data_IF_704428485754
#
_entry.id   IF_704428485754
#
_cell.length_a   1.000
_cell.length_b   1.000
_cell.length_c   1.000
_cell.angle_alpha   90.00
_cell.angle_beta   90.00
_cell.angle_gamma   90.00
#
_symmetry.space_group_name_H-M   'P 1'
#
loop_
_entity.id
_entity.type
_entity.pdbx_description
1 polymer ?
#
# COMPACT_ATOMS: atom_id res chain seq x y z
N UNK A 1 29.40 8.43 7.87
CA UNK A 1 29.89 6.76 8.08
C UNK A 1 30.25 6.25 6.67
N UNK A 2 31.23 6.26 6.22
CA UNK A 2 31.76 5.41 4.87
C UNK A 2 31.58 3.75 5.20
N UNK A 3 30.80 3.40 4.15
CA UNK A 3 30.71 2.02 4.09
C UNK A 3 31.56 1.68 3.60
N UNK A 4 32.88 0.89 3.29
CA UNK A 4 33.48 0.25 2.78
C UNK A 4 33.23 -1.65 3.48
N UNK A 5 32.42 -2.08 2.39
CA UNK A 5 32.83 -3.60 2.84
C UNK A 5 32.18 -4.63 1.41
N UNK A 6 33.20 -5.66 1.36
CA UNK A 6 32.88 -6.14 0.39
C UNK A 6 31.96 -7.53 -0.28
N UNK A 7 31.58 -7.59 -1.25
CA UNK A 7 30.54 -8.32 -2.06
C UNK A 7 30.71 -9.62 -1.56
N UNK A 8 29.80 -10.07 -0.42
CA UNK A 8 29.58 -11.23 -0.01
C UNK A 8 28.45 -11.79 -1.05
N UNK A 9 28.65 -12.84 -2.44
CA UNK A 9 27.81 -13.47 -2.34
C UNK A 9 27.31 -14.50 -2.13
N UNK A 10 26.42 -14.62 -1.42
CA UNK A 10 25.85 -15.45 -0.29
C UNK A 10 24.82 -16.01 -1.07
N UNK A 11 25.07 -17.75 -2.25
CA UNK A 11 24.01 -18.03 -2.85
C UNK A 11 23.19 -19.07 -1.84
N UNK A 12 22.04 -18.67 -0.80
CA UNK A 12 21.36 -19.73 0.04
C UNK A 12 20.74 -20.34 -1.08
N UNK A 13 20.80 -21.34 -1.64
CA UNK A 13 19.88 -22.88 -2.17
C UNK A 13 19.20 -22.94 -1.37
N UNK A 14 18.05 -22.64 -1.00
CA UNK A 14 17.11 -23.46 -0.19
C UNK A 14 16.94 -25.42 -0.79
N UNK A 15 17.53 -25.90 -0.19
CA UNK A 15 16.73 -27.28 -0.40
C UNK A 15 15.78 -27.37 0.41
N UNK A 16 14.93 -27.68 -0.21
CA UNK A 16 13.55 -28.10 0.63
C UNK A 16 13.93 -30.03 1.54
N UNK A 17 14.83 -29.75 2.24
CA UNK A 17 14.81 -30.47 3.74
C UNK A 17 13.14 -31.47 3.95
N UNK A 18 12.74 -31.86 3.66
CA UNK A 18 11.85 -32.52 4.84
C UNK A 18 12.90 -33.38 5.67
N UNK A 19 12.55 -33.62 6.54
CA UNK A 19 13.48 -34.55 7.40
C UNK A 19 12.57 -35.80 7.40
N UNK A 20 13.78 -36.77 7.07
CA UNK A 20 13.11 -38.03 6.80
C UNK A 20 13.52 -38.95 8.16
N UNK A 21 13.40 -39.95 8.78
CA UNK A 21 13.70 -40.34 9.53
C UNK A 21 13.14 -42.25 9.49
N UNK A 22 14.27 -43.28 9.76
CA UNK A 22 13.65 -44.57 9.50
C UNK A 22 13.29 -44.87 10.98
N UNK A 23 12.48 -45.69 11.05
CA UNK A 23 11.57 -46.23 12.20
C UNK A 23 12.77 -48.06 12.39
N UNK A 24 12.54 -48.51 12.95
CA UNK A 24 13.64 -49.69 13.82
C UNK A 24 13.35 -50.70 12.90
N UNK A 25 12.02 -50.78 11.86
CA UNK A 25 12.24 -51.86 11.09
C UNK A 25 12.44 -51.17 9.65
N UNK A 26 13.34 -50.64 9.20
CA UNK A 26 13.16 -49.74 8.30
C UNK A 26 12.32 -48.34 7.09
N UNK A 27 11.36 -48.70 8.06
CA UNK A 27 10.42 -48.10 7.25
C UNK A 27 10.66 -46.52 6.99
N UNK A 28 10.52 -45.40 6.14
CA UNK A 28 11.02 -44.52 5.47
C UNK A 28 9.89 -43.73 6.32
N UNK A 29 9.45 -42.93 8.04
CA UNK A 29 8.83 -41.93 8.12
C UNK A 29 9.44 -41.00 8.13
N UNK A 30 8.22 -39.97 7.30
CA UNK A 30 8.49 -38.64 7.21
C UNK A 30 7.60 -37.33 8.09
N UNK A 31 8.19 -36.84 8.88
CA UNK A 31 7.66 -35.76 9.35
C UNK A 31 6.59 -35.07 8.61
N UNK A 32 5.85 -33.98 8.74
CA UNK A 32 4.62 -33.78 8.27
C UNK A 32 4.76 -32.35 8.55
N UNK A 33 6.20 -31.86 9.06
CA UNK A 33 6.34 -30.69 9.99
C UNK A 33 6.26 -29.52 8.33
N UNK A 34 5.33 -28.48 8.38
CA UNK A 34 5.61 -27.23 7.21
C UNK A 34 7.38 -26.96 7.76
N UNK A 35 8.06 -26.87 6.86
CA UNK A 35 9.32 -26.18 7.05
C UNK A 35 9.53 -24.45 7.22
N UNK A 36 8.84 -24.16 6.73
CA UNK A 36 8.22 -22.40 6.99
C UNK A 36 7.93 -22.16 8.49
N UNK A 37 7.87 -23.03 9.26
CA UNK A 37 7.26 -23.29 10.83
C UNK A 37 8.52 -23.21 11.68
N UNK A 38 9.40 -24.15 11.34
CA UNK A 38 11.17 -24.23 12.22
C UNK A 38 11.55 -23.15 11.65
N UNK A 39 12.00 -22.19 13.15
CA UNK A 39 12.65 -21.14 13.26
C UNK A 39 13.59 -20.77 12.13
N UNK A 40 13.50 -20.06 10.63
CA UNK A 40 14.66 -19.86 9.93
C UNK A 40 14.50 -18.23 10.35
N UNK A 41 16.09 -17.78 9.91
CA UNK A 41 16.17 -16.65 9.95
C UNK A 41 14.43 -15.68 9.06
N UNK A 42 14.42 -15.20 9.65
CA UNK A 42 13.26 -14.49 8.96
C UNK A 42 13.79 -13.40 7.67
N UNK A 43 13.23 -13.89 6.29
CA UNK A 43 13.87 -12.81 5.59
C UNK A 43 13.67 -11.41 6.35
N UNK A 44 15.00 -10.32 5.42
CA UNK A 44 15.24 -9.18 6.30
C UNK A 44 14.15 -8.45 5.40
N UNK A 45 13.25 -7.89 6.19
CA UNK A 45 12.12 -7.15 5.71
C UNK A 45 12.44 -5.87 5.58
N UNK A 46 13.51 -5.25 4.68
CA UNK A 46 14.26 -3.98 4.37
C UNK A 46 13.05 -3.32 3.65
N UNK A 47 12.44 -2.48 4.45
CA UNK A 47 11.64 -0.89 3.94
C UNK A 47 12.62 -0.23 3.53
N UNK A 48 12.54 0.69 2.30
CA UNK A 48 13.09 1.85 2.21
C UNK A 48 11.90 3.22 2.33
N UNK A 49 12.50 3.55 2.72
CA UNK A 49 11.82 4.95 3.35
C UNK A 49 12.64 6.33 2.31
N UNK A 50 12.25 6.50 1.08
CA UNK A 50 12.55 8.12 0.31
C UNK A 50 12.17 9.23 0.91
N UNK A 51 13.41 9.87 1.73
CA UNK A 51 13.31 11.04 2.31
C UNK A 51 13.35 12.11 1.38
N UNK A 52 12.56 13.07 1.00
CA UNK A 52 12.35 14.10 -0.07
C UNK A 52 12.80 15.40 0.65
N UNK A 53 13.59 15.90 0.06
CA UNK A 53 14.14 17.36 0.53
C UNK A 53 12.64 18.35 0.56
N UNK A 54 12.22 19.15 1.66
CA UNK A 54 11.13 20.20 1.75
C UNK A 54 10.71 21.11 0.67
N UNK A 55 11.85 21.17 0.49
CA UNK A 55 12.30 22.63 -1.37
C UNK A 55 11.41 22.24 -2.45
N UNK A 56 11.28 20.96 -2.18
CA UNK A 56 10.20 20.97 -3.69
C UNK A 56 8.96 20.68 -3.50
N UNK A 57 8.48 21.32 -2.15
CA UNK A 57 7.12 21.92 -1.78
C UNK A 57 7.09 23.44 -2.17
N UNK A 58 6.03 24.26 -2.62
CA UNK A 58 5.87 25.71 -2.98
C UNK A 58 6.27 26.17 -1.30
N UNK A 59 6.94 27.56 -1.46
CA UNK A 59 7.54 27.90 -0.23
C UNK A 59 6.82 28.18 1.24
N UNK A 60 5.50 28.13 0.89
CA UNK A 60 4.48 28.63 1.50
C UNK A 60 3.75 27.42 2.74
N UNK A 61 4.62 26.34 1.71
CA UNK A 61 4.11 24.87 2.20
C UNK A 61 5.39 24.39 3.21
N UNK A 62 6.10 25.30 2.94
CA UNK A 62 7.83 24.02 3.79
C UNK A 62 7.53 24.14 5.32
N UNK A 63 6.28 24.82 5.50
CA UNK A 63 6.24 24.64 7.48
C UNK A 63 5.50 24.18 8.05
N UNK A 64 4.53 23.39 7.12
CA UNK A 64 3.42 22.65 7.10
C UNK A 64 3.76 21.68 7.55
N UNK A 65 2.59 20.90 8.73
CA UNK A 65 2.90 18.99 9.25
C UNK A 65 2.51 18.39 8.04
N UNK A 66 3.22 17.74 7.93
CA UNK A 66 3.25 16.13 6.72
C UNK A 66 2.19 15.34 7.66
N UNK A 67 0.80 14.95 6.99
CA UNK A 67 0.19 13.76 7.65
C UNK A 67 0.33 12.41 6.89
N UNK A 68 1.02 11.14 6.54
CA UNK A 68 1.17 10.48 6.05
C UNK A 68 0.05 9.28 6.21
N UNK A 69 -0.50 9.31 5.15
CA UNK A 69 -1.37 8.09 5.01
C UNK A 69 -0.79 6.66 4.31
N UNK A 70 -0.90 5.20 4.96
CA UNK A 70 -0.16 4.53 4.05
C UNK A 70 -0.83 3.00 3.62
N UNK A 71 -0.87 2.01 3.12
CA UNK A 71 -0.88 0.83 3.38
C UNK A 71 -0.32 -0.29 4.33
N UNK A 72 -1.38 -0.93 5.20
CA UNK A 72 -0.81 -2.20 5.78
C UNK A 72 -1.23 -3.33 5.64
N UNK A 73 -0.40 -4.51 5.63
CA UNK A 73 -0.96 -5.85 5.46
C UNK A 73 -0.34 -6.38 4.46
N UNK A 74 -1.05 -7.77 3.91
CA UNK A 74 -0.59 -8.44 2.91
C UNK A 74 -1.90 -9.06 2.04
N UNK A 75 -1.32 -8.86 0.47
CA UNK A 75 -2.36 -9.18 0.01
C UNK A 75 -2.51 -10.99 0.26
N UNK A 76 -3.65 -11.50 -0.01
CA UNK A 76 -3.75 -12.78 -0.17
C UNK A 76 -4.74 -13.37 0.74
N UNK A 77 -4.81 -14.76 1.04
CA UNK A 77 -6.56 -15.29 1.43
C UNK A 77 -6.17 -15.17 3.56
N UNK A 78 -6.56 -15.54 4.46
CA UNK A 78 -6.72 -14.89 5.81
C UNK A 78 -5.44 -16.09 6.48
N UNK A 79 -5.53 -17.29 6.17
CA UNK A 79 -4.77 -18.28 6.33
C UNK A 79 -2.88 -17.86 6.12
N UNK A 80 -2.54 -17.66 4.37
CA UNK A 80 -1.83 -17.12 4.00
C UNK A 80 -1.02 -15.87 4.13
N UNK A 81 -1.95 -14.81 5.21
CA UNK A 81 -1.54 -13.39 5.06
C UNK A 81 -1.11 -13.48 6.55
N UNK A 82 -1.20 -14.40 7.45
CA UNK A 82 -1.02 -14.24 8.84
C UNK A 82 0.47 -14.26 8.88
N UNK A 83 1.01 -13.02 9.98
CA UNK A 83 0.49 -12.14 11.16
C UNK A 83 -0.45 -11.09 10.00
N UNK A 84 0.32 -10.91 9.19
CA UNK A 84 0.03 -9.51 8.28
C UNK A 84 -1.98 -9.35 7.69
N UNK A 85 -2.64 -9.96 8.30
CA UNK A 85 -4.05 -10.50 8.26
C UNK A 85 -4.45 -8.83 7.43
N UNK A 86 -4.18 -8.03 7.83
CA UNK A 86 -5.08 -6.32 7.92
C UNK A 86 -4.77 -5.94 6.79
N UNK A 87 -5.10 -6.17 5.53
CA UNK A 87 -5.21 -5.02 4.36
C UNK A 87 -5.81 -3.99 4.31
N UNK A 88 -5.17 -2.88 4.78
CA UNK A 88 -5.97 -1.48 4.97
C UNK A 88 -5.38 -0.61 4.85
N UNK A 89 -5.81 0.89 4.72
CA UNK A 89 -5.19 1.84 5.19
C UNK A 89 -4.85 2.57 6.31
N UNK A 90 -3.85 2.93 6.87
CA UNK A 90 -3.28 3.40 8.39
C UNK A 90 -2.53 4.66 8.02
N UNK A 91 -3.35 5.55 8.70
CA UNK A 91 -4.06 5.41 10.03
C UNK A 91 -5.80 5.35 8.65
N UNK A 92 -6.53 4.39 9.42
CA UNK A 92 -7.72 4.21 8.19
C UNK A 92 -8.35 5.85 8.56
N UNK A 93 -8.53 5.95 9.61
CA UNK A 93 -9.71 7.61 9.98
C UNK A 93 -8.58 8.39 10.28
N UNK A 94 -8.43 9.96 10.10
CA UNK A 94 -7.76 10.58 10.25
C UNK A 94 -8.26 12.17 10.12
N UNK A 95 -7.96 12.62 11.21
CA UNK A 95 -8.72 13.94 11.26
C UNK A 95 -7.29 15.15 10.92
N UNK A 96 -7.64 16.17 10.18
CA UNK A 96 -6.26 17.26 9.69
C UNK A 96 -7.02 17.94 9.55
N UNK A 97 -6.47 19.18 9.19
CA UNK A 97 -6.67 20.87 9.31
C UNK A 97 -6.56 21.19 8.16
N UNK A 98 -7.33 22.05 7.31
CA UNK A 98 -7.08 22.61 6.12
C UNK A 98 -5.17 22.89 5.81
N UNK A 99 -4.72 23.43 7.01
CA UNK A 99 -3.61 24.18 6.79
C UNK A 99 -2.33 22.72 6.61
N UNK A 100 -2.63 21.73 7.28
CA UNK A 100 -1.96 20.90 6.78
C UNK A 100 -1.77 19.79 5.45
N UNK A 101 -1.09 19.03 4.82
CA UNK A 101 -0.48 18.30 3.76
C UNK A 101 -0.92 17.12 4.10
N UNK A 102 -1.40 16.60 3.17
CA UNK A 102 -1.96 14.98 3.33
C UNK A 102 -0.79 14.13 1.81
N UNK A 103 0.23 12.97 2.59
CA UNK A 103 0.88 12.11 1.10
C UNK A 103 0.33 10.83 1.78
N UNK A 104 0.09 10.20 0.76
CA UNK A 104 -0.47 8.75 0.71
C UNK A 104 1.22 7.87 0.57
N UNK A 105 1.22 7.35 0.66
CA UNK A 105 2.62 6.08 0.69
C UNK A 105 2.24 4.54 1.00
N UNK A 106 2.30 4.28 -0.46
CA UNK A 106 2.11 2.67 -0.64
C UNK A 106 3.29 2.36 -1.31
N UNK A 107 3.46 0.75 -0.76
CA UNK A 107 4.41 -0.12 -1.25
C UNK A 107 3.73 -1.24 -1.59
N UNK A 108 3.66 -1.40 -2.63
CA UNK A 108 3.25 -3.23 -3.70
C UNK A 108 4.16 -4.04 -3.62
N UNK A 109 3.86 -4.74 -4.22
CA UNK A 109 4.89 -6.17 -5.21
C UNK A 109 4.49 -6.54 -6.05
N UNK A 110 5.18 -7.05 -6.54
CA UNK A 110 5.42 -7.97 -7.91
C UNK A 110 5.75 -9.64 -7.90
N UNK A 111 6.02 -9.90 -6.23
CA UNK A 111 7.15 -11.28 -5.71
C UNK A 111 6.40 -11.65 -4.27
N UNK A 112 5.31 -11.67 -4.88
CA UNK A 112 4.50 -12.01 -3.88
C UNK A 112 4.27 -13.74 -3.96
N UNK A 113 4.22 -14.75 -3.10
CA UNK A 113 4.21 -16.13 -3.58
C UNK A 113 3.13 -16.86 -4.83
N UNK A 114 3.36 -17.62 -5.78
CA UNK A 114 2.33 -17.87 -6.55
C UNK A 114 1.69 -18.69 -5.59
N UNK A 115 0.24 -18.64 -6.63
CA UNK A 115 -1.04 -19.47 -5.88
C UNK A 115 -1.65 -18.12 -4.69
N UNK A 116 -1.29 -17.22 -4.11
CA UNK A 116 -1.72 -16.46 -3.33
C UNK A 116 -2.99 -15.60 -4.37
N UNK A 117 -4.01 -16.56 -4.44
CA UNK A 117 -4.94 -15.83 -5.44
C UNK A 117 -5.81 -14.78 -4.83
N UNK A 118 -5.61 -13.98 -5.37
CA UNK A 118 -7.08 -12.62 -5.50
C UNK A 118 -7.47 -12.53 -6.47
N UNK A 119 -8.17 -11.26 -6.84
CA UNK A 119 -8.64 -10.55 -8.05
C UNK A 119 -7.13 -9.84 -8.84
N UNK A 120 -7.02 -10.11 -9.56
CA UNK A 120 -5.83 -9.26 -10.87
C UNK A 120 -4.73 -10.56 -10.64
N UNK A 121 -3.53 -9.95 -11.56
CA UNK A 121 -2.39 -10.95 -11.53
C UNK A 121 -2.06 -11.69 -10.53
N UNK A 122 -1.75 -12.95 -10.47
CA UNK A 122 -1.31 -13.48 -9.41
C UNK A 122 0.34 -13.08 -9.19
N UNK A 123 0.53 -12.87 -7.48
CA UNK A 123 1.83 -12.60 -7.12
C UNK A 123 2.00 -11.16 -7.22
N UNK A 124 1.10 -10.30 -8.07
CA UNK A 124 1.22 -9.26 -7.64
C UNK A 124 0.11 -8.05 -6.43
N UNK A 125 0.56 -6.90 -6.32
CA UNK A 125 -0.05 -6.37 -5.23
C UNK A 125 -0.05 -4.82 -5.45
N UNK A 126 -1.26 -4.12 -5.37
CA UNK A 126 -1.35 -2.89 -6.01
C UNK A 126 -2.35 -2.16 -5.19
N UNK A 127 -1.92 -0.44 -5.06
CA UNK A 127 -2.96 0.39 -4.30
C UNK A 127 -3.18 1.62 -5.02
N UNK A 128 -4.48 1.94 -4.91
CA UNK A 128 -4.82 3.33 -5.46
C UNK A 128 -6.11 3.67 -4.71
N UNK A 129 -6.07 4.83 -4.70
CA UNK A 129 -6.87 6.05 -3.94
C UNK A 129 -7.91 6.46 -4.72
N UNK A 130 -9.42 6.19 -4.58
CA UNK A 130 -10.22 6.40 -5.16
C UNK A 130 -11.84 6.92 -4.48
N UNK A 131 -11.95 8.46 -4.40
CA UNK A 131 -12.88 8.80 -3.51
C UNK A 131 -14.29 8.37 -3.78
N UNK A 132 -15.25 8.03 -2.65
CA UNK A 132 -16.49 7.51 -2.50
C UNK A 132 -17.66 8.65 -2.39
N UNK A 133 -18.56 9.23 -3.06
CA UNK A 133 -19.59 10.23 -2.81
C UNK A 133 -20.85 9.25 -1.41
N UNK A 134 -21.05 8.35 -1.00
CA UNK A 134 -21.83 7.28 -0.77
C UNK A 134 -21.12 7.18 0.82
N UNK A 135 -20.28 8.06 1.05
CA UNK A 135 -19.27 7.79 2.82
C UNK A 135 -18.85 6.60 3.19
N UNK A 136 -18.32 6.59 4.17
CA UNK A 136 -17.34 5.76 4.64
C UNK A 136 -18.04 4.71 4.86
N UNK A 137 -19.17 4.42 5.08
CA UNK A 137 -19.94 3.09 5.95
C UNK A 137 -20.11 1.82 4.43
N UNK A 138 -20.42 2.34 3.47
CA UNK A 138 -20.87 1.61 2.28
C UNK A 138 -19.53 0.52 2.15
N UNK A 139 -19.60 -0.84 2.11
CA UNK A 139 -18.62 -1.48 1.83
C UNK A 139 -18.78 -1.85 0.26
N UNK A 140 -19.92 -1.30 -0.69
CA UNK A 140 -19.61 -1.05 -1.68
C UNK A 140 -20.57 -0.50 -3.04
N UNK A 141 -19.56 0.77 -3.17
CA UNK A 141 -20.41 2.22 -3.46
C UNK A 141 -20.32 2.02 -4.65
N UNK A 142 -20.95 2.90 -5.33
CA UNK A 142 -21.55 2.11 -6.43
C UNK A 142 -20.73 3.17 -7.56
N UNK A 143 -20.36 4.18 -6.93
CA UNK A 143 -19.04 4.82 -7.87
C UNK A 143 -18.01 5.21 -7.09
N UNK A 144 -16.62 5.15 -7.83
CA UNK A 144 -15.53 6.14 -7.40
C UNK A 144 -15.20 7.08 -8.47
N UNK A 145 -14.65 8.24 -7.94
CA UNK A 145 -14.04 9.74 -8.55
C UNK A 145 -12.99 10.43 -8.16
N UNK A 146 -12.39 11.20 -8.51
CA UNK A 146 -11.45 12.22 -8.53
C UNK A 146 -11.85 12.84 -7.08
N UNK A 147 -11.34 12.92 -5.98
CA UNK A 147 -11.49 14.38 -5.80
C UNK A 147 -11.98 15.69 -6.47
N UNK A 148 -13.15 16.67 -5.87
CA UNK A 148 -13.24 17.91 -6.58
C UNK A 148 -12.24 18.90 -6.39
N UNK A 149 -11.73 19.21 -7.57
CA UNK A 149 -10.65 19.97 -8.21
C UNK A 149 -10.54 21.82 -7.10
N UNK A 150 -12.09 22.27 -6.80
CA UNK A 150 -12.09 23.25 -5.91
C UNK A 150 -11.82 22.97 -4.45
N UNK A 151 -11.49 21.84 -3.79
CA UNK A 151 -11.15 21.60 -2.47
C UNK A 151 -9.53 21.19 -2.58
N UNK A 152 -8.96 21.20 -3.48
CA UNK A 152 -7.41 19.94 -3.95
C UNK A 152 -6.89 21.50 -4.27
N UNK A 153 -5.75 21.55 -3.40
CA UNK A 153 -4.25 22.58 -3.58
C UNK A 153 -3.29 21.56 -3.49
N UNK A 154 -2.18 21.67 -5.11
CA UNK A 154 -1.60 20.49 -4.91
C UNK A 154 0.04 21.42 -4.59
N UNK A 155 0.86 21.16 -3.49
CA UNK A 155 1.77 21.47 -2.93
C UNK A 155 3.06 21.43 -3.82
N UNK A 156 2.83 20.37 -4.90
CA UNK A 156 3.85 20.16 -5.77
C UNK A 156 3.87 20.78 -6.90
N UNK A 157 4.58 19.85 -7.68
CA UNK A 157 4.85 20.57 -9.49
C UNK A 157 4.12 20.03 -10.21
N UNK A 158 2.59 19.21 -9.49
CA UNK A 158 1.62 18.45 -10.18
C UNK A 158 0.32 19.59 -9.98
N UNK A 159 -0.80 19.63 -11.20
CA UNK A 159 -1.68 19.73 -10.95
C UNK A 159 -2.42 19.29 -10.63
N UNK A 160 -4.22 20.22 -9.72
CA UNK A 160 -5.35 19.11 -8.60
C UNK A 160 -5.71 18.12 -10.15
N UNK A 161 -6.01 18.07 -11.26
CA UNK A 161 -6.40 17.11 -11.64
C UNK A 161 -5.11 15.93 -12.04
N UNK A 162 -4.29 16.08 -11.88
CA UNK A 162 -3.10 15.05 -12.33
C UNK A 162 -2.81 14.25 -10.88
N UNK A 163 -2.60 15.21 -10.23
CA UNK A 163 -2.71 14.64 -8.72
C UNK A 163 -3.82 13.56 -8.33
N UNK A 164 -5.24 13.74 -8.88
CA UNK A 164 -6.50 12.87 -8.42
C UNK A 164 -6.45 12.01 -9.37
N UNK A 165 -5.93 12.00 -10.66
CA UNK A 165 -6.30 11.16 -11.52
C UNK A 165 -5.03 9.97 -10.79
N UNK A 166 -3.75 10.80 -11.02
CA UNK A 166 -2.31 9.93 -10.70
C UNK A 166 -2.85 8.99 -9.58
N UNK A 167 -3.43 9.57 -8.36
CA UNK A 167 -4.72 8.53 -7.52
C UNK A 167 -5.07 7.34 -7.78
N UNK A 168 -6.30 7.46 -8.08
CA UNK A 168 -7.15 6.98 -8.78
C UNK A 168 -6.35 5.46 -10.13
N UNK A 169 -5.56 6.13 -10.43
CA UNK A 169 -4.71 4.99 -11.53
C UNK A 169 -3.69 4.15 -10.99
N UNK A 170 -3.33 4.99 -9.37
CA UNK A 170 -2.66 3.71 -8.89
C UNK A 170 -1.21 4.32 -9.48
N UNK A 171 -0.92 5.62 -9.62
CA UNK A 171 0.15 6.00 -10.77
C UNK A 171 0.62 5.63 -11.76
N UNK A 172 -0.28 4.82 -12.54
CA UNK A 172 -0.12 4.60 -14.02
C UNK A 172 -0.38 5.69 -14.66
N UNK A 173 1.07 6.04 -15.93
CA UNK A 173 1.14 7.36 -16.06
C UNK A 173 -0.66 7.23 -17.16
N UNK A 174 -0.79 8.47 -17.80
CA UNK A 174 -2.08 8.73 -18.39
C UNK A 174 -2.12 8.67 -19.69
N UNK A 175 -0.89 8.50 -20.51
CA UNK A 175 -1.30 7.83 -21.73
C UNK A 175 -1.89 6.52 -22.19
N UNK A 176 -1.17 5.67 -20.38
CA UNK A 176 -1.76 4.26 -20.76
C UNK A 176 -3.56 3.91 -20.64
N UNK A 177 -4.10 2.73 -20.82
CA UNK A 177 -5.29 2.73 -20.56
C UNK A 177 -5.67 2.30 -19.10
N UNK A 178 -6.10 2.13 -18.28
CA UNK A 178 -5.84 1.44 -17.09
C UNK A 178 -6.46 -0.13 -16.95
N UNK A 179 -6.10 -1.20 -16.92
CA UNK A 179 -6.48 -1.89 -16.24
C UNK A 179 -7.83 -2.20 -15.41
N UNK A 180 -8.75 -2.86 -15.27
CA UNK A 180 -9.92 -2.66 -13.84
C UNK A 180 -9.33 -3.51 -12.45
N UNK A 181 -8.06 -4.49 -12.75
CA UNK A 181 -7.50 -4.68 -11.21
C UNK A 181 -6.03 -4.14 -10.95
N UNK A 182 -5.92 -2.85 -11.80
CA UNK A 182 -4.52 -2.02 -11.61
C UNK A 182 -3.10 -2.54 -12.39
N UNK A 183 -3.58 -4.19 -12.82
CA UNK A 183 -2.80 -5.46 -13.36
C UNK A 183 -0.66 -4.57 -14.11
N UNK A 184 -1.65 -3.10 -14.79
CA UNK A 184 -0.54 -2.17 -15.49
C UNK A 184 0.12 -1.25 -14.21
N UNK A 185 -0.73 -1.32 -13.41
CA UNK A 185 -0.73 0.23 -12.38
C UNK A 185 1.41 -0.47 -11.91
N UNK A 186 1.83 0.32 -11.28
CA UNK A 186 2.78 0.03 -10.87
C UNK A 186 2.92 -0.51 -9.03
N UNK A 187 3.72 -1.22 -8.95
CA UNK A 187 3.52 -2.08 -7.15
C UNK A 187 3.56 -1.19 -6.56
N UNK A 188 4.77 0.01 -6.96
CA UNK A 188 4.49 0.90 -5.41
C UNK A 188 4.77 2.21 -6.13
N UNK A 189 4.33 3.63 -5.26
CA UNK A 189 4.30 4.67 -5.62
C UNK A 189 4.28 5.89 -4.44
N UNK A 190 5.07 6.84 -4.91
CA UNK A 190 5.13 8.20 -3.95
C UNK A 190 4.51 8.91 -4.73
N UNK A 191 3.30 8.97 -4.78
CA UNK A 191 1.91 10.22 -4.85
C UNK A 191 2.22 11.54 -4.78
N UNK A 192 2.39 12.15 -5.35
CA UNK A 192 2.33 13.70 -4.63
C UNK A 192 1.71 14.45 -3.36
N UNK A 193 2.27 15.58 -3.09
CA UNK A 193 1.77 15.92 -1.63
C UNK A 193 0.76 16.78 -2.08
N UNK A 194 -0.42 16.81 -1.18
CA UNK A 194 -1.51 18.17 -1.36
C UNK A 194 -2.09 18.27 -0.17
N UNK A 195 -3.23 19.06 0.18
CA UNK A 195 -3.88 19.59 1.07
C UNK A 195 -5.31 19.77 0.30
N UNK A 196 -6.33 19.49 1.60
CA UNK A 196 -7.81 19.60 1.00
C UNK A 196 -7.95 20.67 1.92
N UNK A 197 -8.60 21.71 1.36
CA UNK A 197 -9.07 23.68 1.51
C UNK A 197 -10.22 23.66 2.30
N UNK A 198 -11.32 22.82 2.11
CA UNK A 198 -12.52 22.65 2.76
C UNK A 198 -12.82 21.74 3.53
N UNK A 199 -13.05 22.02 5.03
CA UNK A 199 -13.54 21.32 5.92
C UNK A 199 -14.65 20.14 5.35
N UNK A 200 -14.60 18.99 6.03
CA UNK A 200 -15.93 17.93 5.23
C UNK A 200 -15.26 16.59 5.86
N UNK A 201 -16.19 15.72 5.72
CA UNK A 201 -15.55 14.13 5.64
C UNK A 201 -15.46 13.52 3.91
N UNK A 202 -14.23 13.23 3.84
CA UNK A 202 -13.81 12.56 2.58
C UNK A 202 -13.42 10.81 2.45
N UNK A 203 -14.28 10.38 1.92
CA UNK A 203 -13.92 8.66 2.14
C UNK A 203 -13.41 8.39 0.59
N UNK A 204 -12.23 7.38 0.92
CA UNK A 204 -11.61 6.48 -1.06
C UNK A 204 -11.74 5.20 -0.35
N UNK A 205 -11.38 4.59 -1.12
CA UNK A 205 -11.10 3.18 -1.32
C UNK A 205 -9.91 2.70 -2.02
N UNK A 206 -9.43 1.61 -1.45
CA UNK A 206 -8.38 1.22 -2.95
C UNK A 206 -8.89 0.07 -3.60
N UNK A 207 -9.78 0.57 -4.74
CA UNK A 207 -10.22 -0.01 -6.14
C UNK A 207 -10.42 -1.86 -5.91
N UNK A 208 -9.44 -2.04 -6.07
CA UNK A 208 -8.40 -3.65 -6.52
C UNK A 208 -8.50 -4.54 -4.95
N UNK A 209 -8.42 -3.63 -3.75
CA UNK A 209 -7.70 -4.25 -2.33
C UNK A 209 -9.61 -4.25 -1.92
N UNK A 210 -10.27 -3.48 -2.34
CA UNK A 210 -11.48 -3.54 -1.93
C UNK A 210 -12.49 -4.60 -2.52
N UNK A 211 -12.19 -4.73 -3.95
CA UNK A 211 -12.39 -6.10 -4.82
C UNK A 211 -12.26 -7.23 -4.38
N UNK A 212 -10.99 -7.62 -3.31
CA UNK A 212 -10.69 -9.01 -2.86
C UNK A 212 -10.55 -9.37 -1.36
N UNK A 213 -11.05 -8.15 -0.93
CA UNK A 213 -11.44 -8.06 0.73
C UNK A 213 -12.38 -8.71 1.26
N UNK A 214 -12.74 -9.63 2.29
CA UNK A 214 -13.82 -9.15 2.93
C UNK A 214 -14.08 -8.56 3.94
N UNK A 215 -12.48 -7.62 3.77
CA UNK A 215 -12.18 -6.65 4.83
C UNK A 215 -12.25 -5.07 4.14
N UNK A 216 -13.27 -4.60 4.48
CA UNK A 216 -13.26 -2.87 3.75
C UNK A 216 -12.04 -2.12 3.58
N UNK A 217 -11.33 -2.06 2.45
CA UNK A 217 -10.21 -1.01 2.26
C UNK A 217 -10.78 0.40 1.88
N UNK A 218 -11.17 1.10 3.00
CA UNK A 218 -11.63 2.36 3.14
C UNK A 218 -10.93 3.06 4.29
N UNK A 219 -10.87 4.42 3.35
CA UNK A 219 -10.33 5.31 4.64
C UNK A 219 -10.91 6.39 4.52
N UNK A 220 -11.14 7.49 5.57
CA UNK A 220 -11.47 8.68 6.09
C UNK A 220 -10.86 9.80 6.11
N UNK A 221 -10.81 10.69 5.87
CA UNK A 221 -10.11 12.18 6.23
C UNK A 221 -11.07 13.33 6.39
N UNK A 222 -11.02 13.60 8.15
CA UNK A 222 -11.83 14.31 8.45
C UNK A 222 -11.05 15.87 8.43
N UNK A 223 -11.35 16.27 7.33
CA UNK A 223 -10.89 17.83 7.19
C UNK A 223 -11.68 18.88 8.42
N UNK A 224 -10.70 19.72 9.37
CA UNK A 224 -11.36 20.48 10.06
C UNK A 224 -10.25 22.01 9.50
N UNK A 225 -10.98 23.19 10.03
CA UNK A 225 -10.86 24.24 10.30
C UNK A 225 -9.15 24.19 11.23
N UNK A 226 -8.29 25.34 10.78
CA UNK A 226 -7.58 25.29 12.07
C UNK A 226 -8.12 25.99 13.70
N UNK A 227 -7.24 25.08 14.45
CA UNK A 227 -8.05 25.67 15.65
C UNK A 227 -7.54 27.78 15.94
N UNK A 228 -7.78 28.24 16.36
CA UNK A 228 -7.50 29.89 16.21
C UNK A 228 -6.88 29.75 17.31
#
# INVERSE_FOLDING_TARGET
MTYQGNSMLLIITNSKITPKIKSVDMTDLQLALNTAQVGRTFQDRSHVILLKPRNIMQTQHQHRTIRYIGGIGKRGNIVQTYPAMEYRFFPERITVTTEEIICFVWSGSNNNPQYYAGQGTAGTDRTNVCWIKEGCKTLAPKSCSRLPSDVVEHVERFDSDTLNLHLNRGCLARDKTLDSQLNNAPASCNPPYFRITKPGEYCYIGTRNNNFSNRRHIGQITVINPGK
#
